data_IF_433483684180
#
_entry.id   IF_433483684180
#
_cell.length_a   1.000
_cell.length_b   1.000
_cell.length_c   1.000
_cell.angle_alpha   90.00
_cell.angle_beta   90.00
_cell.angle_gamma   90.00
#
_symmetry.space_group_name_H-M   'P 1'
#
loop_
_entity.id
_entity.type
_entity.pdbx_description
1 polymer ?
#
# COMPACT_ATOMS: atom_id res chain seq x y z
N UNK A 1 18.16 -2.59 -26.38
CA UNK A 1 19.05 -1.89 -25.53
C UNK A 1 18.08 -0.30 -25.29
N UNK A 2 17.69 0.88 -26.28
CA UNK A 2 16.88 1.94 -25.97
C UNK A 2 15.94 1.91 -25.51
N UNK A 3 14.85 0.70 -26.30
CA UNK A 3 13.31 0.86 -26.12
C UNK A 3 13.34 0.60 -24.25
N UNK A 4 14.31 -0.15 -23.66
CA UNK A 4 13.90 -0.66 -22.29
C UNK A 4 14.17 0.85 -21.85
N UNK A 5 15.31 1.59 -21.84
CA UNK A 5 16.12 3.10 -20.99
C UNK A 5 14.31 4.04 -21.24
N UNK A 6 13.82 4.10 -22.48
CA UNK A 6 12.44 4.86 -22.47
C UNK A 6 11.51 4.40 -21.14
N UNK A 7 11.13 2.70 -21.29
CA UNK A 7 10.46 2.75 -20.09
C UNK A 7 10.31 2.44 -18.63
N UNK A 8 11.90 2.54 -18.43
CA UNK A 8 12.49 3.24 -17.15
C UNK A 8 12.49 4.58 -16.72
N UNK A 9 12.57 5.45 -17.61
CA UNK A 9 12.67 6.58 -17.48
C UNK A 9 10.96 7.00 -17.72
N UNK A 10 10.18 6.50 -18.26
CA UNK A 10 8.56 6.71 -18.06
C UNK A 10 8.07 6.41 -16.58
N UNK A 11 8.57 5.25 -16.27
CA UNK A 11 8.36 5.02 -14.83
C UNK A 11 9.45 5.52 -13.85
N UNK A 12 9.93 6.24 -13.74
CA UNK A 12 10.89 6.88 -12.91
C UNK A 12 10.49 8.58 -12.75
N UNK A 13 9.50 9.24 -14.42
CA UNK A 13 8.88 10.05 -14.44
C UNK A 13 7.64 10.30 -13.37
N UNK A 14 6.90 9.21 -14.09
CA UNK A 14 5.62 8.62 -12.71
C UNK A 14 5.55 8.97 -11.50
N UNK A 15 7.00 8.40 -11.21
CA UNK A 15 7.08 9.10 -9.36
C UNK A 15 7.21 9.87 -8.79
N UNK A 16 7.69 10.98 -9.61
CA UNK A 16 7.89 12.27 -9.20
C UNK A 16 6.57 13.17 -9.28
N UNK A 17 5.66 12.65 -9.74
CA UNK A 17 4.03 13.65 -9.84
C UNK A 17 3.65 13.19 -8.19
N UNK A 18 4.48 13.63 -7.41
CA UNK A 18 3.52 14.02 -6.26
C UNK A 18 2.07 14.17 -6.49
N UNK A 19 1.56 12.98 -6.50
CA UNK A 19 -0.10 12.64 -6.27
C UNK A 19 -0.19 13.95 -4.64
N UNK A 20 -0.06 14.73 -4.27
CA UNK A 20 -0.51 15.41 -3.18
C UNK A 20 -1.62 15.78 -3.66
N UNK A 21 -2.78 14.49 -2.94
CA UNK A 21 -3.60 14.56 -2.57
C UNK A 21 -3.65 15.51 -1.54
N UNK A 22 -4.46 16.78 -2.25
CA UNK A 22 -4.58 17.83 -0.85
C UNK A 22 -6.02 17.05 -0.91
N UNK A 23 -5.96 16.46 0.09
CA UNK A 23 -7.93 16.05 0.76
C UNK A 23 -8.08 17.36 1.16
N UNK A 24 -9.11 17.80 1.01
CA UNK A 24 -10.02 18.85 1.29
C UNK A 24 -10.44 19.14 2.65
N UNK A 25 -10.25 20.36 2.87
CA UNK A 25 -10.92 20.51 4.61
C UNK A 25 -11.99 19.99 4.85
N UNK A 26 -12.13 19.02 5.81
CA UNK A 26 -12.94 18.18 6.45
C UNK A 26 -12.89 16.89 7.22
N UNK A 27 -12.02 15.82 6.81
CA UNK A 27 -12.06 14.40 6.92
C UNK A 27 -12.35 14.04 8.12
N UNK A 28 -13.03 13.94 8.88
CA UNK A 28 -13.57 13.23 10.50
C UNK A 28 -12.98 11.30 9.89
N UNK A 29 -13.33 11.43 9.02
CA UNK A 29 -13.34 9.80 8.51
C UNK A 29 -11.91 9.67 7.59
N UNK A 30 -10.85 9.00 8.13
CA UNK A 30 -9.48 8.61 7.74
C UNK A 30 -8.80 7.34 7.56
N UNK A 31 -8.47 6.98 6.84
CA UNK A 31 -7.66 5.43 6.73
C UNK A 31 -5.87 5.76 6.66
N UNK A 32 -4.50 5.14 7.15
CA UNK A 32 -3.55 5.75 6.91
C UNK A 32 -2.97 4.01 7.41
N UNK A 33 -2.06 3.82 5.91
CA UNK A 33 -1.23 2.54 5.81
C UNK A 33 0.03 3.34 7.19
N UNK A 34 -0.12 2.23 8.28
CA UNK A 34 1.04 2.34 9.31
C UNK A 34 2.14 1.56 9.07
N UNK A 35 1.74 0.23 8.40
CA UNK A 35 3.09 -0.64 8.06
C UNK A 35 2.63 -1.24 6.44
N UNK A 36 3.51 -1.42 5.57
CA UNK A 36 4.92 -1.34 5.85
C UNK A 36 5.22 0.12 6.01
N UNK A 37 6.07 0.76 6.87
CA UNK A 37 6.62 1.98 6.27
C UNK A 37 7.69 1.96 4.82
N UNK A 38 8.11 3.23 4.52
CA UNK A 38 9.22 3.14 3.83
C UNK A 38 10.63 2.60 3.82
N UNK A 39 10.76 1.46 3.14
CA UNK A 39 12.39 0.99 3.87
C UNK A 39 12.66 -0.32 3.17
N UNK A 40 13.84 -1.05 3.18
CA UNK A 40 14.43 -2.00 2.95
C UNK A 40 13.95 -3.36 3.78
N UNK A 41 12.76 -4.04 3.83
CA UNK A 41 12.56 -5.45 4.54
C UNK A 41 13.25 -6.59 4.12
N UNK A 42 13.67 -7.54 5.18
CA UNK A 42 13.97 -8.57 4.64
C UNK A 42 13.24 -9.46 5.93
N UNK A 43 13.04 -10.71 5.62
CA UNK A 43 12.32 -11.38 6.32
C UNK A 43 10.96 -10.64 7.24
N UNK A 44 10.43 -10.08 6.91
CA UNK A 44 9.50 -9.49 7.64
C UNK A 44 10.06 -8.18 8.55
N UNK A 45 11.52 -8.38 8.75
CA UNK A 45 12.52 -6.96 9.38
C UNK A 45 12.39 -5.94 8.80
N UNK A 46 12.28 -4.55 9.30
CA UNK A 46 12.93 -3.52 8.44
C UNK A 46 14.61 -3.40 9.07
N UNK A 47 15.01 -3.58 7.82
CA UNK A 47 16.49 -3.73 8.40
C UNK A 47 17.26 -2.21 7.88
N UNK A 48 16.77 -1.70 6.67
CA UNK A 48 17.08 -0.18 6.63
C UNK A 48 16.32 0.94 6.21
N UNK A 49 16.09 1.81 7.04
CA UNK A 49 15.05 2.82 6.46
C UNK A 49 15.37 3.59 5.01
N UNK A 50 14.46 4.12 4.15
CA UNK A 50 14.13 5.00 3.75
C UNK A 50 12.76 5.46 2.89
N UNK A 51 13.03 6.50 2.63
CA UNK A 51 12.07 8.01 2.52
C UNK A 51 10.99 8.01 1.42
N UNK A 52 11.44 6.54 0.89
CA UNK A 52 10.89 7.07 -0.66
C UNK A 52 10.10 5.48 -1.22
N UNK A 53 10.78 4.61 -0.92
CA UNK A 53 10.48 2.88 -1.63
C UNK A 53 10.18 1.98 -0.35
N UNK A 54 9.49 0.89 -0.67
CA UNK A 54 9.43 -0.13 -0.18
C UNK A 54 9.89 -1.33 -0.80
N UNK A 55 10.72 -2.10 -0.30
CA UNK A 55 11.86 -3.16 -0.54
C UNK A 55 11.44 -4.58 0.07
N UNK A 56 11.00 -5.47 -0.32
CA UNK A 56 10.40 -6.60 0.21
C UNK A 56 11.43 -7.49 -0.05
N UNK A 57 12.09 -8.01 0.83
CA UNK A 57 13.34 -9.52 0.49
C UNK A 57 12.52 -10.39 1.24
N UNK A 58 11.49 -10.78 1.01
CA UNK A 58 10.75 -12.00 1.48
C UNK A 58 9.39 -12.44 0.94
N UNK A 59 8.77 -13.28 1.42
CA UNK A 59 7.34 -13.90 0.65
C UNK A 59 5.97 -13.21 1.12
N UNK A 60 6.62 -12.74 2.29
CA UNK A 60 5.12 -12.38 2.89
C UNK A 60 5.57 -10.67 3.40
N UNK A 61 4.23 -9.95 3.22
CA UNK A 61 4.41 -8.28 3.87
C UNK A 61 3.21 -8.11 4.50
N UNK A 62 3.69 -7.53 5.85
CA UNK A 62 2.67 -7.16 7.16
C UNK A 62 2.21 -5.72 6.63
N UNK A 63 0.80 -5.54 6.38
CA UNK A 63 -0.45 -4.10 6.21
C UNK A 63 -0.91 -4.17 7.52
N UNK A 64 -0.37 -2.85 8.03
CA UNK A 64 -1.25 -2.63 9.37
C UNK A 64 -1.78 -0.86 8.55
N UNK A 65 -2.62 -0.66 9.49
CA UNK A 65 -3.22 0.87 8.94
C UNK A 65 -4.04 1.38 10.81
N UNK A 66 -4.12 2.82 10.35
CA UNK A 66 -4.60 3.56 11.79
C UNK A 66 -5.40 4.04 10.71
N UNK A 67 -7.02 4.11 11.93
CA UNK A 67 -7.93 4.56 11.06
C UNK A 67 -8.82 5.66 12.21
N UNK A 68 -9.37 6.28 11.51
CA UNK A 68 -10.39 7.24 12.48
C UNK A 68 -11.56 6.27 13.88
N UNK A 69 -11.89 6.84 14.62
CA UNK A 69 -12.49 5.67 15.29
C UNK A 69 -14.18 5.23 14.46
N UNK A 70 -14.66 6.03 13.53
CA UNK A 70 -15.85 6.09 12.59
C UNK A 70 -15.46 4.86 11.40
N UNK A 71 -14.07 4.45 11.18
CA UNK A 71 -14.20 3.21 10.24
C UNK A 71 -14.50 1.75 11.04
N UNK A 72 -15.34 0.88 10.27
CA UNK A 72 -15.85 -0.49 11.38
C UNK A 72 -15.39 -1.21 10.28
N UNK A 73 -15.14 -1.15 8.93
CA UNK A 73 -14.24 -2.37 8.40
C UNK A 73 -13.39 -1.85 7.30
N UNK A 74 -12.73 -2.55 6.96
CA UNK A 74 -11.52 -1.96 6.18
C UNK A 74 -10.99 -3.43 4.70
N UNK A 75 -11.15 -2.73 3.65
CA UNK A 75 -10.71 -4.07 2.37
C UNK A 75 -9.47 -3.49 1.73
N UNK A 76 -8.27 -4.58 2.28
CA UNK A 76 -6.90 -4.49 1.66
C UNK A 76 -7.06 -4.53 0.10
N UNK A 77 -6.05 -4.26 -0.79
CA UNK A 77 -5.95 -4.48 -2.17
C UNK A 77 -4.38 -4.86 -2.24
N UNK A 78 -4.07 -6.01 -2.80
CA UNK A 78 -2.99 -6.09 -3.27
C UNK A 78 -2.84 -6.22 -5.36
N UNK A 79 -1.91 -5.75 -5.75
CA UNK A 79 -2.39 -5.16 -7.24
C UNK A 79 -0.87 -5.00 -7.74
N UNK A 80 -0.88 -6.22 -8.77
CA UNK A 80 0.78 -6.27 -9.53
C UNK A 80 0.67 -5.28 -10.44
N UNK A 81 1.50 -4.44 -10.63
CA UNK A 81 1.60 -3.40 -11.60
C UNK A 81 2.02 -4.20 -12.73
N UNK A 82 2.89 -5.19 -12.88
CA UNK A 82 3.44 -5.59 -14.08
C UNK A 82 2.70 -6.41 -15.15
N UNK A 83 1.67 -7.03 -14.02
CA UNK A 83 0.57 -8.05 -14.92
C UNK A 83 0.06 -7.11 -15.07
N UNK A 84 -0.81 -6.18 -14.38
CA UNK A 84 -2.09 -5.11 -14.53
C UNK A 84 -3.59 -6.05 -13.97
N UNK A 85 -2.66 -6.87 -12.70
CA UNK A 85 -3.90 -7.74 -12.33
C UNK A 85 -4.07 -7.27 -10.65
N UNK A 86 -5.52 -8.03 -10.56
CA UNK A 86 -5.55 -7.68 -9.09
C UNK A 86 -4.96 -9.29 -8.38
N UNK A 87 -3.82 -9.18 -7.30
CA UNK A 87 -3.20 -10.43 -6.81
C UNK A 87 -4.21 -10.80 -5.83
N UNK A 88 -4.56 -10.09 -4.65
CA UNK A 88 -5.74 -10.72 -3.59
C UNK A 88 -5.98 -9.45 -3.16
N UNK A 89 -7.34 -9.78 -2.38
CA UNK A 89 -8.34 -8.75 -1.56
C UNK A 89 -8.70 -9.55 -0.85
N UNK A 90 -8.62 -8.20 0.58
CA UNK A 90 -8.93 -9.09 2.00
C UNK A 90 -10.07 -7.95 2.99
N UNK A 91 -10.37 -8.52 3.30
CA UNK A 91 -11.59 -7.79 4.42
C UNK A 91 -11.30 -7.84 5.69
N UNK A 92 -11.11 -6.94 6.52
CA UNK A 92 -10.67 -6.97 7.92
C UNK A 92 -12.06 -5.76 8.63
N UNK A 93 -12.87 -7.11 9.30
CA UNK A 93 -13.87 -6.29 10.44
C UNK A 93 -13.38 -6.05 11.99
N UNK A 94 -12.45 -6.15 11.70
CA UNK A 94 -11.76 -6.36 13.26
C UNK A 94 -10.97 -4.75 13.81
N UNK A 95 -12.29 -3.64 13.95
CA UNK A 95 -11.95 -2.41 14.26
C UNK A 95 -10.96 -2.42 15.79
N UNK A 96 -11.41 -3.44 16.31
CA UNK A 96 -10.94 -3.34 17.95
C UNK A 96 -9.34 -3.80 17.86
N UNK A 97 -8.30 -3.25 17.49
CA UNK A 97 -7.28 -3.20 17.75
C UNK A 97 -6.40 -2.59 16.34
N UNK A 98 -7.30 -2.15 15.27
CA UNK A 98 -7.01 -1.63 14.49
C UNK A 98 -6.62 -2.42 13.30
N UNK A 99 -6.90 -2.38 11.84
CA UNK A 99 -7.33 -3.21 10.96
C UNK A 99 -5.66 -3.33 10.38
N UNK A 100 -5.47 -4.87 10.10
CA UNK A 100 -4.49 -5.28 8.98
C UNK A 100 -4.59 -6.30 8.49
N UNK A 101 -3.73 -6.93 7.65
CA UNK A 101 -3.44 -7.90 7.04
C UNK A 101 -2.00 -8.45 6.79
N UNK A 102 -1.88 -9.84 6.19
CA UNK A 102 -0.39 -10.51 5.54
C UNK A 102 -0.69 -10.90 3.83
N UNK A 103 -0.11 -10.21 2.82
CA UNK A 103 -0.37 -10.69 1.81
C UNK A 103 1.10 -11.65 1.33
N UNK A 104 1.00 -12.88 0.76
CA UNK A 104 1.79 -13.36 0.40
C UNK A 104 2.30 -12.61 -1.28
N UNK A 105 3.88 -12.36 -1.22
CA UNK A 105 4.20 -11.50 -2.54
C UNK A 105 5.18 -12.66 -2.79
N UNK A 106 5.02 -12.71 -4.26
CA UNK A 106 6.22 -13.29 -5.32
C UNK A 106 7.20 -12.05 -5.89
N UNK A 107 8.54 -12.42 -6.50
CA UNK A 107 8.75 -11.32 -7.25
C UNK A 107 8.07 -10.57 -8.14
N UNK A 108 8.60 -8.93 -8.16
CA UNK A 108 7.39 -7.98 -8.53
C UNK A 108 7.46 -6.53 -8.27
N UNK A 109 6.22 -6.13 -8.75
CA UNK A 109 6.40 -4.36 -7.84
C UNK A 109 4.78 -4.36 -7.96
N UNK A 110 4.90 -3.95 -6.70
CA UNK A 110 3.20 -4.26 -6.22
C UNK A 110 2.61 -2.83 -6.02
N UNK A 111 1.51 -2.62 -5.96
CA UNK A 111 0.88 -1.13 -4.77
C UNK A 111 -0.13 -1.77 -4.41
N UNK A 112 -0.18 -1.46 -3.05
CA UNK A 112 -0.85 -1.92 -1.64
C UNK A 112 -1.91 -0.76 -1.98
N UNK A 113 -3.17 -0.53 -1.48
CA UNK A 113 -4.24 -0.18 -0.89
C UNK A 113 -5.63 -0.64 -0.15
N UNK A 114 -5.66 0.03 0.71
CA UNK A 114 -7.05 -0.20 1.75
C UNK A 114 -8.24 0.78 1.76
N UNK A 115 -8.94 0.55 1.38
CA UNK A 115 -10.29 1.67 1.52
C UNK A 115 -11.30 1.04 2.77
N UNK A 116 -11.23 2.07 3.91
CA UNK A 116 -12.13 1.82 4.99
C UNK A 116 -13.13 2.01 4.65
N UNK A 117 -14.35 1.78 5.27
CA UNK A 117 -15.46 2.25 5.44
C UNK A 117 -16.58 2.47 6.97
N UNK A 118 -17.09 4.00 6.26
CA UNK A 118 -16.93 4.90 7.95
C UNK A 118 -18.99 4.90 7.84
N UNK A 119 -19.00 4.78 9.33
CA UNK A 119 -20.69 5.08 9.32
C UNK A 119 -20.89 6.51 9.18
N UNK A 120 -20.15 7.54 8.99
CA UNK A 120 -20.14 8.30 8.40
C UNK A 120 -21.28 8.56 6.95
N UNK A 121 -22.21 8.95 6.92
CA UNK A 121 -22.61 9.28 5.68
C UNK A 121 -22.42 10.35 4.86
N UNK A 122 -21.59 11.03 5.36
CA UNK A 122 -21.50 12.35 4.33
C UNK A 122 -19.99 12.06 4.10
N UNK A 123 -19.03 11.32 4.38
CA UNK A 123 -17.61 10.56 4.62
C UNK A 123 -17.77 9.44 4.32
N UNK A 124 -18.35 8.03 3.08
CA UNK A 124 -18.66 6.82 3.94
C UNK A 124 -17.35 5.85 3.34
N UNK A 125 -16.06 6.24 2.77
CA UNK A 125 -15.39 6.10 2.54
C UNK A 125 -13.78 7.10 3.01
N UNK A 126 -12.78 6.31 3.39
CA UNK A 126 -11.58 6.65 3.15
C UNK A 126 -10.69 5.55 2.49
N UNK A 127 -9.42 6.47 1.91
CA UNK A 127 -9.19 5.33 1.17
C UNK A 127 -7.39 6.02 1.12
N UNK A 128 -6.28 4.83 1.52
CA UNK A 128 -4.68 5.39 1.17
C UNK A 128 -4.48 4.01 0.73
N UNK A 129 -2.92 4.08 0.25
CA UNK A 129 -2.25 3.77 -0.84
C UNK A 129 -0.68 3.55 -0.60
N UNK A 130 0.30 2.70 -1.01
CA UNK A 130 1.24 2.63 -1.13
C UNK A 130 1.56 2.32 -2.57
N UNK A 131 2.99 2.81 -2.95
CA UNK A 131 3.25 2.53 -4.36
C UNK A 131 4.87 3.33 -4.62
N UNK A 132 5.63 2.52 -5.38
CA UNK A 132 5.88 1.13 -5.35
C UNK A 132 6.30 0.03 -4.33
N UNK A 133 5.80 -1.39 -4.12
CA UNK A 133 6.48 -1.65 -3.59
C UNK A 133 6.81 -3.21 -4.19
N UNK A 134 8.53 -3.13 -3.87
CA UNK A 134 9.22 -3.90 -4.72
C UNK A 134 9.87 -4.74 -4.09
N UNK A 135 9.19 -6.05 -4.46
CA UNK A 135 9.26 -7.69 -4.16
C UNK A 135 10.69 -8.11 -5.07
N UNK A 136 11.82 -8.42 -4.09
CA UNK A 136 12.88 -9.26 -5.26
C UNK A 136 13.21 -10.82 -4.69
N UNK A 137 12.20 -11.22 -3.81
CA UNK A 137 12.23 -12.57 -3.29
C UNK A 137 12.48 -13.47 -4.55
N UNK A 138 13.72 -14.29 -4.30
CA UNK A 138 13.37 -15.32 -5.02
C UNK A 138 14.26 -16.77 -4.06
N UNK A 139 12.81 -17.11 -3.70
CA UNK A 139 12.37 -18.38 -3.17
C UNK A 139 12.64 -19.70 -4.24
#
# INVERSE_FOLDING_TARGET
MKKYLYLIAVILVSVLINVNANFFNTNDSWIKISKPESGIYFNGEKIIPSKIYVFIGGDIIDVSVNASSNIFTAYFLLYDIMKKDLVEGIWDGNALGGFSCEFSLNTGIYAIAVAGFAIDAEEPVAIDWIMPVVCFYSG
#
